data_IF_278153359448
#
_entry.id   IF_278153359448
#
_cell.length_a   1.000
_cell.length_b   1.000
_cell.length_c   1.000
_cell.angle_alpha   90.00
_cell.angle_beta   90.00
_cell.angle_gamma   90.00
#
_symmetry.space_group_name_H-M   'P 1'
#
loop_
_entity.id
_entity.type
_entity.pdbx_description
1 polymer ?
#
# COMPACT_ATOMS: atom_id res chain seq x y z
N UNK A 1 -59.95 -56.40 12.91
CA UNK A 1 -59.02 -55.33 12.88
C UNK A 1 -57.63 -54.94 12.45
N UNK A 2 -57.84 -54.55 10.78
CA UNK A 2 -57.67 -53.28 10.81
C UNK A 2 -55.93 -52.98 10.40
N UNK A 3 -55.77 -53.17 8.78
CA UNK A 3 -55.69 -51.97 7.76
C UNK A 3 -54.41 -52.08 8.02
N UNK A 4 -53.31 -51.93 6.93
CA UNK A 4 -52.80 -50.42 5.79
C UNK A 4 -51.98 -51.23 4.74
N UNK A 5 -52.42 -50.25 3.70
CA UNK A 5 -51.35 -49.90 2.39
C UNK A 5 -51.96 -49.99 0.98
N UNK A 6 -52.64 -49.17 0.76
CA UNK A 6 -52.38 -49.02 -1.31
C UNK A 6 -51.51 -48.29 -1.14
N UNK A 7 -50.24 -48.52 -2.11
CA UNK A 7 -49.89 -47.55 -2.61
C UNK A 7 -49.61 -46.77 -3.75
N UNK A 8 -49.68 -45.83 -4.05
CA UNK A 8 -49.75 -44.52 -4.91
C UNK A 8 -48.63 -44.14 -4.95
N UNK A 9 -47.83 -43.85 -6.31
CA UNK A 9 -46.56 -43.16 -6.66
C UNK A 9 -47.56 -41.58 -6.64
N UNK A 10 -46.00 -41.11 -5.98
CA UNK A 10 -45.89 -39.39 -6.32
C UNK A 10 -46.02 -39.00 -7.53
N UNK A 11 -46.66 -37.96 -7.16
CA UNK A 11 -46.90 -36.64 -8.79
C UNK A 11 -46.88 -35.28 -7.84
N UNK A 12 -45.88 -34.84 -7.82
CA UNK A 12 -46.31 -33.16 -7.73
C UNK A 12 -44.89 -32.74 -7.81
N UNK A 13 -44.79 -31.68 -8.69
CA UNK A 13 -43.83 -30.43 -9.02
C UNK A 13 -44.44 -29.52 -8.08
N UNK A 14 -43.80 -28.89 -7.34
CA UNK A 14 -44.04 -27.78 -6.56
C UNK A 14 -42.48 -26.94 -7.07
N UNK A 15 -43.31 -25.44 -7.78
CA UNK A 15 -42.31 -24.20 -8.34
C UNK A 15 -41.49 -23.33 -7.05
N UNK A 16 -40.56 -22.91 -7.29
CA UNK A 16 -39.84 -22.14 -6.36
C UNK A 16 -40.69 -20.72 -6.25
N UNK A 17 -41.66 -20.84 -5.67
CA UNK A 17 -42.42 -19.21 -5.46
C UNK A 17 -41.19 -18.83 -4.68
N UNK A 18 -40.36 -17.75 -5.27
CA UNK A 18 -40.06 -17.03 -4.32
C UNK A 18 -40.45 -15.89 -3.55
N UNK A 19 -41.30 -16.37 -2.51
CA UNK A 19 -41.93 -14.99 -1.48
C UNK A 19 -40.58 -14.38 -1.01
N UNK A 20 -40.58 -13.16 -1.69
CA UNK A 20 -39.84 -11.87 -1.32
C UNK A 20 -41.00 -11.39 -0.25
N UNK A 21 -40.87 -11.28 1.17
CA UNK A 21 -41.36 -10.63 2.20
C UNK A 21 -40.46 -9.06 2.02
N UNK A 22 -41.25 -8.12 2.19
CA UNK A 22 -40.88 -6.66 2.44
C UNK A 22 -40.55 -6.61 3.73
N UNK A 23 -38.51 -6.04 3.32
CA UNK A 23 -37.90 -5.85 4.81
C UNK A 23 -38.65 -4.84 5.54
N UNK A 24 -39.49 -4.59 6.47
CA UNK A 24 -39.77 -3.56 7.15
C UNK A 24 -38.68 -3.15 8.68
N UNK A 25 -38.58 -1.57 8.17
CA UNK A 25 -37.59 -1.08 8.96
C UNK A 25 -36.72 -1.65 10.79
N UNK A 26 -37.68 -2.57 11.23
CA UNK A 26 -37.89 -2.96 12.54
C UNK A 26 -38.30 -4.37 12.66
N UNK A 27 -37.70 -5.46 11.86
CA UNK A 27 -38.08 -6.55 12.09
C UNK A 27 -36.98 -7.21 13.21
N UNK A 28 -37.26 -7.39 14.48
CA UNK A 28 -36.74 -7.93 15.35
C UNK A 28 -35.33 -8.61 15.01
N UNK A 29 -35.89 -9.96 14.20
CA UNK A 29 -34.85 -10.71 13.72
C UNK A 29 -34.16 -10.57 12.53
N UNK A 30 -33.75 -8.98 11.96
CA UNK A 30 -32.70 -8.44 11.30
C UNK A 30 -31.94 -7.87 11.88
N UNK A 31 -30.97 -7.88 12.02
CA UNK A 31 -29.98 -7.12 12.42
C UNK A 31 -29.32 -6.61 11.69
N UNK A 32 -28.88 -5.15 11.36
CA UNK A 32 -28.02 -4.09 10.43
C UNK A 32 -28.75 -3.99 8.78
N UNK A 33 -29.91 -2.92 8.87
CA UNK A 33 -30.04 -2.33 8.02
C UNK A 33 -29.28 -1.03 7.21
N UNK A 34 -28.46 -1.70 6.36
CA UNK A 34 -27.63 -0.29 6.73
C UNK A 34 -28.25 0.95 6.16
N UNK A 35 -28.48 2.06 7.13
CA UNK A 35 -28.63 3.38 6.65
C UNK A 35 -27.47 4.23 5.84
N UNK A 36 -27.67 4.08 4.27
CA UNK A 36 -26.71 5.19 3.81
C UNK A 36 -26.52 6.38 4.28
N UNK A 37 -26.90 7.09 5.03
CA UNK A 37 -26.94 8.61 5.70
C UNK A 37 -26.14 8.34 6.82
N UNK A 38 -25.29 7.23 7.17
CA UNK A 38 -24.17 7.43 8.04
C UNK A 38 -23.40 6.06 7.88
N UNK A 39 -22.55 6.54 8.51
CA UNK A 39 -21.16 5.58 8.60
C UNK A 39 -21.30 4.14 9.70
N UNK A 40 -22.03 3.03 9.28
CA UNK A 40 -22.06 2.59 10.81
C UNK A 40 -20.38 1.69 10.71
N UNK A 41 -20.37 1.31 11.88
CA UNK A 41 -18.92 0.72 12.29
C UNK A 41 -18.95 -0.82 11.71
N UNK A 42 -17.69 -1.46 11.44
CA UNK A 42 -17.85 -2.73 11.29
C UNK A 42 -18.43 -3.34 12.49
N UNK A 43 -19.46 -4.61 12.60
CA UNK A 43 -20.25 -4.67 13.81
C UNK A 43 -19.48 -5.86 14.19
N UNK A 44 -19.53 -5.84 15.39
CA UNK A 44 -19.03 -6.43 16.60
C UNK A 44 -19.49 -8.25 16.15
N UNK A 45 -18.19 -9.11 15.50
CA UNK A 45 -17.62 -10.20 15.81
C UNK A 45 -16.94 -10.49 16.93
N UNK A 46 -17.72 -10.59 18.12
CA UNK A 46 -17.07 -10.93 19.96
C UNK A 46 -16.77 -12.37 19.35
N UNK A 47 -14.69 -12.18 19.71
CA UNK A 47 -13.77 -13.27 19.26
C UNK A 47 -12.90 -12.56 18.50
N UNK A 48 -12.00 -12.55 19.62
CA UNK A 48 -10.62 -11.54 19.69
C UNK A 48 -10.23 -10.58 20.45
N UNK A 49 -11.36 -10.19 21.83
CA UNK A 49 -11.48 -9.10 22.55
C UNK A 49 -10.43 -9.90 23.85
N UNK A 50 -9.88 -10.73 23.95
CA UNK A 50 -8.81 -11.49 24.82
C UNK A 50 -7.59 -11.38 24.01
N UNK A 51 -7.16 -10.26 23.45
CA UNK A 51 -5.27 -10.76 23.38
C UNK A 51 -4.79 -9.30 23.62
N UNK A 52 -4.44 -8.74 24.69
CA UNK A 52 -3.79 -7.82 25.11
C UNK A 52 -2.27 -7.22 23.94
N UNK A 53 -1.97 -6.37 23.79
CA UNK A 53 -0.83 -5.75 23.26
C UNK A 53 -0.10 -5.90 21.65
N UNK A 54 -0.94 -6.37 21.03
CA UNK A 54 -0.52 -6.66 19.60
C UNK A 54 -1.54 -6.47 18.38
N UNK A 55 -2.25 -6.12 18.51
CA UNK A 55 -3.14 -5.34 17.18
C UNK A 55 -2.84 -4.27 16.74
N UNK A 56 -2.25 -4.79 15.59
CA UNK A 56 -1.55 -3.89 14.28
C UNK A 56 -2.91 -3.60 13.68
N UNK A 57 -3.91 -2.69 14.18
CA UNK A 57 -4.91 -2.39 13.81
C UNK A 57 -4.90 -1.53 12.86
N UNK A 58 -5.55 -0.56 12.35
CA UNK A 58 -5.22 0.21 11.28
C UNK A 58 -5.97 1.77 12.40
N UNK A 59 -5.09 1.82 13.29
CA UNK A 59 -5.44 3.11 14.08
C UNK A 59 -5.14 4.83 12.90
N UNK A 60 -5.91 5.38 12.75
CA UNK A 60 -6.42 6.62 12.65
C UNK A 60 -4.91 7.68 13.20
N UNK A 61 -4.52 7.11 14.31
CA UNK A 61 -3.54 7.72 14.65
C UNK A 61 -1.97 7.23 14.27
N UNK A 62 -1.63 7.79 13.62
CA UNK A 62 0.32 7.50 13.24
C UNK A 62 0.89 6.53 13.42
N UNK A 63 0.88 5.23 12.99
CA UNK A 63 2.02 4.18 13.44
C UNK A 63 3.06 4.36 13.88
N UNK A 64 3.85 5.85 13.78
CA UNK A 64 4.63 6.36 14.30
C UNK A 64 4.65 6.61 15.71
N UNK A 65 3.31 7.25 16.03
CA UNK A 65 3.42 7.51 17.44
C UNK A 65 2.79 6.29 18.26
N UNK A 66 2.69 5.22 17.98
CA UNK A 66 2.45 4.77 18.56
C UNK A 66 3.95 3.36 18.92
N UNK A 67 4.92 3.23 17.82
CA UNK A 67 6.34 3.05 17.86
C UNK A 67 7.38 4.17 18.78
N UNK A 68 6.90 5.87 18.91
CA UNK A 68 7.59 6.16 19.33
C UNK A 68 7.19 6.05 20.73
N UNK A 69 5.89 6.23 21.42
CA UNK A 69 5.71 5.47 22.41
C UNK A 69 6.03 3.96 22.95
N UNK A 70 6.60 3.05 22.15
CA UNK A 70 7.20 1.60 22.16
C UNK A 70 8.45 2.44 22.29
N UNK A 71 9.51 2.66 21.58
CA UNK A 71 10.72 3.29 22.20
C UNK A 71 10.57 3.71 23.52
N UNK A 72 9.65 4.87 23.61
CA UNK A 72 10.07 5.95 25.39
C UNK A 72 9.72 4.35 26.42
N UNK A 73 8.57 3.93 25.76
CA UNK A 73 8.37 2.64 27.40
C UNK A 73 9.36 1.32 27.43
N UNK A 74 9.76 1.07 26.00
CA UNK A 74 11.10 -0.09 26.28
C UNK A 74 12.46 0.60 26.47
N UNK A 75 12.69 0.14 27.65
CA UNK A 75 14.08 0.22 28.27
C UNK A 75 15.11 -0.64 27.35
N UNK A 76 14.22 -2.10 27.32
CA UNK A 76 14.92 -3.02 26.55
C UNK A 76 14.99 -3.49 24.99
N UNK A 77 14.37 -1.94 24.39
CA UNK A 77 14.45 -1.74 22.91
C UNK A 77 15.62 -2.02 22.15
N UNK A 78 17.19 -1.06 23.00
CA UNK A 78 18.68 -1.56 22.19
C UNK A 78 19.11 -2.80 22.09
N UNK A 79 18.77 -3.30 23.58
CA UNK A 79 19.06 -4.56 23.01
C UNK A 79 18.67 -5.58 22.25
N UNK A 80 17.24 -5.85 22.44
CA UNK A 80 17.01 -6.31 21.69
C UNK A 80 16.83 -6.22 19.97
N UNK A 81 17.19 -4.79 19.62
CA UNK A 81 17.42 -4.38 18.41
C UNK A 81 18.77 -4.41 18.33
N UNK A 82 19.81 -4.94 19.07
CA UNK A 82 21.00 -5.05 18.84
C UNK A 82 20.86 -7.01 18.89
N UNK A 83 20.50 -7.28 19.53
CA UNK A 83 20.40 -8.82 19.41
C UNK A 83 19.52 -9.10 18.24
N UNK A 84 18.67 -8.66 17.40
CA UNK A 84 17.65 -9.32 16.28
C UNK A 84 18.68 -8.93 15.10
N UNK A 85 19.48 -7.84 15.47
CA UNK A 85 20.22 -7.53 14.01
C UNK A 85 21.44 -8.68 14.16
N UNK A 86 22.38 -8.62 15.27
CA UNK A 86 23.50 -9.30 15.27
C UNK A 86 23.28 -10.96 15.77
N UNK A 87 21.96 -11.34 15.81
CA UNK A 87 21.70 -12.31 15.71
C UNK A 87 21.61 -12.92 14.50
N UNK A 88 20.66 -12.41 13.73
CA UNK A 88 20.19 -12.67 12.23
C UNK A 88 22.49 -12.49 11.52
N UNK A 89 22.57 -11.41 11.69
CA UNK A 89 23.34 -11.34 10.75
C UNK A 89 25.08 -12.15 11.26
N UNK A 90 24.91 -12.85 12.63
CA UNK A 90 26.13 -13.57 13.00
C UNK A 90 25.93 -14.77 12.46
N UNK A 91 24.74 -15.82 12.30
CA UNK A 91 24.46 -16.74 11.30
C UNK A 91 24.92 -16.84 10.30
N UNK A 92 25.06 -15.53 9.23
CA UNK A 92 25.56 -15.78 8.05
C UNK A 92 27.03 -15.74 7.76
N UNK A 93 27.76 -14.58 8.92
CA UNK A 93 29.00 -14.44 8.77
C UNK A 93 30.37 -16.26 8.96
N UNK A 94 29.39 -16.44 9.70
CA UNK A 94 30.14 -17.83 10.04
C UNK A 94 29.81 -18.95 9.13
N UNK A 95 28.45 -18.76 7.96
CA UNK A 95 28.73 -19.61 7.38
C UNK A 95 29.61 -19.59 5.64
N UNK A 96 30.49 -18.70 5.86
CA UNK A 96 31.29 -18.03 4.82
C UNK A 96 31.15 -17.97 3.66
N UNK A 97 29.86 -17.14 3.67
CA UNK A 97 29.23 -16.79 2.40
C UNK A 97 29.40 -15.17 2.11
N UNK A 98 30.01 -14.28 1.43
CA UNK A 98 30.41 -13.22 1.09
C UNK A 98 31.32 -12.08 1.13
N UNK A 99 32.49 -12.02 1.76
CA UNK A 99 33.11 -11.08 1.89
C UNK A 99 32.42 -9.30 1.61
N UNK A 100 31.76 -9.59 0.31
CA UNK A 100 30.82 -8.22 0.23
C UNK A 100 29.91 -7.82 1.03
N UNK A 101 29.20 -9.15 1.80
CA UNK A 101 28.12 -9.08 2.98
C UNK A 101 28.96 -7.46 4.36
N UNK A 102 30.10 -8.20 4.63
CA UNK A 102 30.40 -8.16 5.86
C UNK A 102 31.50 -6.82 5.40
N UNK A 103 31.67 -6.11 4.23
CA UNK A 103 31.61 -4.41 3.84
C UNK A 103 29.95 -3.86 3.82
N UNK A 104 29.10 -4.04 3.26
CA UNK A 104 27.91 -3.82 3.12
C UNK A 104 27.34 -3.53 4.70
N UNK A 105 27.27 -4.20 5.09
CA UNK A 105 27.03 -4.21 7.01
C UNK A 105 27.80 -3.16 7.76
N UNK A 106 29.37 -3.09 7.45
CA UNK A 106 30.17 -2.11 7.78
C UNK A 106 30.20 -1.14 7.33
N UNK A 107 29.88 -0.43 6.42
CA UNK A 107 29.12 0.75 6.02
C UNK A 107 28.23 1.06 6.23
N UNK A 108 26.84 0.06 6.39
CA UNK A 108 25.55 0.59 7.45
C UNK A 108 25.90 0.94 8.75
N UNK A 109 26.72 0.38 9.21
CA UNK A 109 26.97 0.54 10.74
C UNK A 109 27.74 1.71 11.02
N UNK A 110 28.45 2.20 10.36
CA UNK A 110 28.83 3.65 9.87
C UNK A 110 28.02 4.71 9.55
N UNK A 111 26.78 4.45 8.65
CA UNK A 111 25.93 5.25 8.33
C UNK A 111 24.95 5.33 9.47
N UNK A 112 24.68 4.31 10.53
CA UNK A 112 23.93 4.78 11.79
C UNK A 112 24.23 5.32 12.87
N UNK A 113 25.82 5.35 12.61
CA UNK A 113 26.90 6.36 13.75
C UNK A 113 26.50 7.84 13.59
N UNK A 114 25.05 8.86 14.30
CA UNK A 114 25.08 9.65 14.51
C UNK A 114 25.33 10.20 16.00
N UNK A 115 26.06 11.51 15.70
CA UNK A 115 25.81 12.91 16.67
C UNK A 115 24.03 12.80 16.81
N UNK A 116 23.84 13.35 18.23
CA UNK A 116 22.51 13.78 18.63
C UNK A 116 22.16 14.89 17.89
N UNK A 117 22.34 15.60 17.47
CA UNK A 117 22.54 16.71 16.31
C UNK A 117 22.10 15.99 15.02
N UNK A 118 22.97 14.62 14.70
CA UNK A 118 22.71 14.26 13.40
C UNK A 118 21.26 13.50 13.23
N UNK A 119 21.10 13.02 14.75
CA UNK A 119 20.06 11.78 15.02
C UNK A 119 18.95 12.91 14.63
N UNK A 120 19.11 13.82 15.48
CA UNK A 120 17.42 14.49 15.72
C UNK A 120 16.94 15.51 14.26
N UNK A 121 18.23 15.64 13.42
CA UNK A 121 17.81 16.10 11.85
C UNK A 121 17.67 14.74 10.78
N UNK A 122 18.28 13.48 11.75
CA UNK A 122 17.25 12.19 10.72
C UNK A 122 16.06 12.22 10.99
N UNK A 123 15.71 11.97 12.06
CA UNK A 123 13.88 12.18 12.46
C UNK A 123 13.09 12.80 12.07
N UNK A 124 13.52 14.04 12.40
CA UNK A 124 13.14 14.82 11.48
C UNK A 124 12.82 15.06 9.89
N UNK A 125 13.73 14.74 9.21
CA UNK A 125 13.68 14.58 7.98
C UNK A 125 12.76 12.79 7.63
N UNK A 126 12.60 11.99 8.33
CA UNK A 126 11.98 11.06 8.45
C UNK A 126 10.82 11.20 8.96
N UNK A 127 10.09 11.77 9.84
CA UNK A 127 9.08 12.79 10.07
C UNK A 127 8.13 13.59 8.63
N UNK A 128 8.99 14.56 8.44
CA UNK A 128 8.88 15.62 7.14
C UNK A 128 8.68 14.80 6.17
N UNK A 129 9.63 13.19 5.61
CA UNK A 129 9.15 12.53 4.44
C UNK A 129 8.48 11.89 4.97
N UNK A 130 7.40 11.32 6.02
CA UNK A 130 6.31 10.64 6.34
C UNK A 130 5.05 11.64 6.12
N UNK A 131 4.69 12.97 5.88
CA UNK A 131 3.74 13.61 5.90
C UNK A 131 3.92 14.40 4.59
N UNK A 132 3.70 13.80 3.36
CA UNK A 132 3.41 13.54 1.97
C UNK A 132 2.40 15.78 1.69
N UNK A 133 1.48 15.40 2.96
CA UNK A 133 0.43 16.44 2.52
C UNK A 133 0.13 17.76 3.12
N UNK A 134 1.63 17.98 3.61
CA UNK A 134 2.12 19.49 4.33
C UNK A 134 2.59 21.10 3.16
N UNK A 135 2.05 21.94 3.99
CA UNK A 135 2.65 22.95 3.62
C UNK A 135 1.20 23.59 2.91
N UNK A 136 1.61 24.73 2.45
CA UNK A 136 0.66 26.34 2.31
C UNK A 136 -0.51 25.55 1.04
N UNK A 137 0.02 24.82 0.20
CA UNK A 137 -0.71 24.59 -1.12
C UNK A 137 -1.73 23.18 -0.62
N UNK A 138 -1.86 21.98 0.42
CA UNK A 138 -2.45 20.94 0.96
C UNK A 138 -3.00 21.92 1.92
N UNK A 139 -2.60 22.87 2.63
CA UNK A 139 -3.56 23.66 3.74
C UNK A 139 -4.43 24.47 2.75
N UNK A 140 -4.26 24.81 1.96
CA UNK A 140 -5.71 25.28 1.13
C UNK A 140 -6.78 24.17 0.75
N UNK A 141 -5.85 23.02 0.04
CA UNK A 141 -6.85 22.36 -0.79
C UNK A 141 -7.83 21.78 0.06
N UNK A 142 -7.39 21.62 1.55
CA UNK A 142 -7.78 21.02 2.96
C UNK A 142 -9.03 22.62 3.34
N UNK A 143 -8.58 23.66 3.21
CA UNK A 143 -9.76 24.49 3.59
C UNK A 143 -10.83 24.56 2.64
N UNK A 144 -10.42 24.25 0.96
CA UNK A 144 -11.71 24.08 0.19
C UNK A 144 -12.58 22.90 0.37
N UNK A 145 -11.75 22.11 0.43
CA UNK A 145 -12.62 20.40 0.97
C UNK A 145 -13.52 20.80 2.47
N UNK A 146 -13.17 21.71 3.40
CA UNK A 146 -13.96 21.96 4.11
C UNK A 146 -14.88 22.86 4.53
N UNK A 147 -14.99 23.41 3.49
CA UNK A 147 -15.93 24.83 2.90
C UNK A 147 -16.91 24.44 1.62
N UNK A 148 -16.38 23.45 0.48
CA UNK A 148 -17.33 23.41 -0.62
C UNK A 148 -18.72 22.18 -0.14
N UNK A 149 -19.72 22.23 -0.67
CA UNK A 149 -20.80 21.68 -0.57
C UNK A 149 -20.60 20.36 -1.76
N UNK A 150 -19.72 20.50 -3.08
CA UNK A 150 -20.01 20.04 -3.68
C UNK A 150 -19.11 18.90 -4.24
N UNK A 151 -19.77 17.89 -4.17
CA UNK A 151 -19.00 16.27 -3.83
C UNK A 151 -18.08 16.31 -4.92
N UNK A 152 -18.42 16.69 -6.34
CA UNK A 152 -17.73 16.42 -7.18
C UNK A 152 -16.22 17.10 -6.83
N UNK A 153 -16.10 18.47 -6.84
CA UNK A 153 -15.00 18.78 -6.07
C UNK A 153 -14.45 18.40 -5.15
N UNK A 154 -14.84 17.12 -4.26
CA UNK A 154 -14.27 16.66 -3.20
C UNK A 154 -13.79 15.46 -3.81
N UNK A 155 -14.27 15.05 -4.97
CA UNK A 155 -13.65 13.77 -5.60
C UNK A 155 -12.67 13.86 -6.30
N UNK A 156 -12.44 15.50 -6.93
CA UNK A 156 -11.33 15.47 -7.79
C UNK A 156 -10.47 16.08 -7.00
N UNK A 157 -10.52 16.93 -5.92
CA UNK A 157 -9.11 16.91 -5.10
C UNK A 157 -8.62 15.63 -4.34
N UNK A 158 -9.31 14.89 -4.18
CA UNK A 158 -8.54 13.61 -3.23
C UNK A 158 -8.43 12.46 -4.71
N UNK A 159 -9.05 13.00 -5.93
CA UNK A 159 -8.21 12.17 -6.80
C UNK A 159 -6.89 12.58 -7.12
N UNK A 160 -6.63 14.10 -7.29
CA UNK A 160 -5.59 15.03 -7.94
C UNK A 160 -4.24 14.16 -6.44
N UNK A 161 -4.92 14.57 -4.97
CA UNK A 161 -3.81 13.73 -4.16
C UNK A 161 -3.67 12.50 -4.09
N UNK A 162 -4.41 11.61 -4.77
CA UNK A 162 -4.39 10.63 -5.10
C UNK A 162 -3.18 10.11 -6.00
N UNK A 163 -3.22 10.90 -7.11
CA UNK A 163 -2.07 10.76 -7.84
C UNK A 163 -0.69 11.45 -8.03
N UNK A 164 -1.02 12.51 -7.27
CA UNK A 164 -0.10 13.17 -6.79
C UNK A 164 1.28 12.12 -5.52
N UNK A 165 0.22 11.19 -4.70
CA UNK A 165 0.60 10.29 -3.99
C UNK A 165 1.31 9.07 -4.20
N UNK A 166 1.12 8.51 -5.82
CA UNK A 166 0.85 7.68 -6.21
C UNK A 166 2.13 8.40 -7.51
N UNK A 167 2.42 8.94 -7.74
CA UNK A 167 3.57 9.79 -8.65
C UNK A 167 4.67 9.95 -7.81
N UNK A 168 4.34 10.42 -7.02
CA UNK A 168 5.92 11.18 -6.12
C UNK A 168 6.93 9.68 -5.56
N UNK A 169 5.29 8.28 -5.14
CA UNK A 169 6.47 7.07 -4.79
C UNK A 169 6.41 6.37 -5.82
N UNK A 170 6.41 6.69 -7.20
CA UNK A 170 6.91 6.00 -8.46
C UNK A 170 7.99 5.11 -8.01
N UNK A 171 9.14 5.70 -7.88
CA UNK A 171 10.15 4.96 -7.53
C UNK A 171 10.08 3.86 -7.02
N UNK A 172 9.74 3.74 -5.75
CA UNK A 172 9.42 3.09 -4.93
C UNK A 172 8.74 2.11 -4.77
N UNK A 173 7.65 2.38 -5.18
CA UNK A 173 6.52 1.18 -5.88
C UNK A 173 7.23 0.44 -6.82
N UNK A 174 8.00 1.14 -7.99
CA UNK A 174 8.52 0.10 -9.01
C UNK A 174 9.66 -1.05 -7.74
N UNK A 175 10.37 -0.55 -7.06
CA UNK A 175 11.11 -1.50 -6.54
C UNK A 175 10.22 -2.80 -5.34
N UNK A 176 9.48 -2.06 -4.69
CA UNK A 176 8.38 -2.86 -4.03
C UNK A 176 7.76 -4.22 -4.98
N UNK A 177 7.26 -3.61 -6.12
CA UNK A 177 6.80 -4.61 -7.50
C UNK A 177 8.00 -5.25 -8.14
N UNK A 178 9.45 -5.08 -7.92
CA UNK A 178 10.29 -5.37 -8.54
C UNK A 178 10.35 -7.09 -7.70
N UNK A 179 10.66 -6.49 -6.27
CA UNK A 179 10.46 -7.16 -5.22
C UNK A 179 9.49 -8.49 -4.75
N UNK A 180 8.55 -7.97 -4.81
CA UNK A 180 7.29 -8.93 -5.30
C UNK A 180 7.57 -9.91 -6.07
N UNK A 181 7.76 -9.42 -7.19
CA UNK A 181 8.11 -10.44 -8.60
C UNK A 181 9.15 -11.46 -8.16
N UNK A 182 10.01 -11.02 -7.61
CA UNK A 182 10.93 -12.03 -7.30
C UNK A 182 11.00 -12.95 -5.97
N UNK A 183 9.59 -12.40 -5.13
CA UNK A 183 9.53 -13.26 -4.21
C UNK A 183 8.16 -14.39 -4.63
N UNK A 184 7.20 -13.53 -5.62
CA UNK A 184 6.65 -14.80 -6.69
C UNK A 184 7.22 -15.99 -7.57
N UNK A 185 8.83 -15.35 -7.93
CA UNK A 185 9.48 -16.34 -8.73
C UNK A 185 9.79 -17.37 -8.10
N UNK A 186 9.94 -17.30 -6.62
CA UNK A 186 11.01 -18.14 -5.68
C UNK A 186 9.71 -19.10 -5.36
N UNK A 187 8.54 -18.29 -5.73
CA UNK A 187 7.47 -19.41 -4.75
C UNK A 187 6.24 -20.46 -6.07
N UNK A 188 6.63 -19.65 -7.18
CA UNK A 188 5.95 -20.84 -7.83
C UNK A 188 7.42 -21.75 -8.22
N UNK A 189 6.51 -23.19 -9.21
CA UNK A 189 7.59 -23.96 -9.86
C UNK A 189 8.26 -23.61 -11.11
N UNK A 190 9.65 -23.87 -11.16
CA UNK A 190 10.42 -23.64 -11.98
C UNK A 190 10.56 -23.25 -13.41
N UNK A 191 9.01 -24.09 -14.62
CA UNK A 191 8.78 -24.22 -15.32
C UNK A 191 7.92 -23.00 -15.88
N UNK A 192 7.93 -22.32 -14.40
CA UNK A 192 7.31 -20.39 -14.16
C UNK A 192 8.16 -19.58 -14.18
N UNK A 193 9.35 -20.01 -14.06
CA UNK A 193 10.12 -18.65 -12.86
C UNK A 193 10.79 -18.21 -14.38
N UNK A 194 11.93 -19.32 -14.96
CA UNK A 194 12.20 -18.53 -16.30
C UNK A 194 11.43 -17.40 -17.03
N UNK A 195 10.83 -17.71 -17.90
CA UNK A 195 9.72 -16.84 -18.13
C UNK A 195 9.08 -15.94 -17.55
N UNK A 196 8.80 -15.72 -15.91
CA UNK A 196 9.09 -14.85 -15.29
C UNK A 196 10.26 -13.61 -15.22
N UNK A 197 10.89 -14.31 -14.82
CA UNK A 197 12.20 -14.11 -14.95
C UNK A 197 12.49 -12.54 -16.53
N UNK A 198 12.46 -13.19 -17.10
CA UNK A 198 12.60 -13.02 -18.44
C UNK A 198 11.49 -11.27 -18.70
N UNK A 199 10.44 -11.39 -18.49
CA UNK A 199 9.76 -10.48 -18.59
C UNK A 199 10.27 -9.03 -17.43
N UNK A 200 10.54 -9.79 -16.33
CA UNK A 200 11.13 -8.55 -15.25
C UNK A 200 12.23 -8.19 -15.60
N UNK A 201 13.37 -8.88 -16.62
CA UNK A 201 14.65 -8.06 -17.15
C UNK A 201 14.34 -6.81 -18.01
N UNK A 202 12.89 -6.81 -18.43
CA UNK A 202 12.03 -5.93 -19.76
C UNK A 202 11.77 -4.49 -18.88
N UNK A 203 11.72 -4.80 -17.71
CA UNK A 203 11.64 -3.26 -16.96
C UNK A 203 12.47 -2.25 -16.33
N UNK A 204 12.15 -1.13 -17.07
CA UNK A 204 13.22 -0.04 -16.79
C UNK A 204 13.56 0.35 -15.02
N UNK A 205 14.56 -0.01 -14.47
CA UNK A 205 14.83 0.14 -13.14
C UNK A 205 15.55 2.03 -13.23
N UNK A 206 15.39 2.34 -14.45
CA UNK A 206 16.17 3.67 -14.43
C UNK A 206 14.68 4.48 -14.77
N UNK A 207 13.64 4.18 -14.45
CA UNK A 207 12.31 5.19 -14.87
C UNK A 207 11.79 6.25 -13.60
N UNK A 208 12.22 7.53 -13.73
CA UNK A 208 11.89 8.66 -13.07
C UNK A 208 10.57 8.00 -12.68
N UNK A 209 9.91 8.75 -11.11
CA UNK A 209 8.89 9.57 -10.58
C UNK A 209 8.01 10.12 -11.66
N UNK A 210 6.76 9.44 -12.22
CA UNK A 210 5.69 10.11 -13.06
C UNK A 210 6.47 9.41 -14.58
N UNK A 211 7.30 8.61 -14.82
CA UNK A 211 7.45 8.05 -15.61
C UNK A 211 7.05 6.84 -15.73
N UNK A 212 6.11 6.42 -16.21
CA UNK A 212 5.22 4.83 -15.68
C UNK A 212 4.91 3.80 -16.79
N UNK A 213 4.61 4.84 -18.13
CA UNK A 213 4.15 4.14 -19.15
C UNK A 213 4.52 2.98 -19.63
N UNK A 214 6.44 2.80 -19.90
CA UNK A 214 6.53 1.77 -20.42
C UNK A 214 6.49 0.70 -19.42
N UNK A 215 7.08 0.72 -18.67
CA UNK A 215 7.03 -0.46 -17.23
C UNK A 215 5.26 -0.63 -17.11
N UNK A 216 4.76 0.19 -16.70
CA UNK A 216 3.02 0.02 -16.73
C UNK A 216 2.56 -1.13 -17.74
N UNK A 217 3.04 -0.92 -19.11
CA UNK A 217 2.44 -1.60 -20.39
C UNK A 217 3.28 -3.17 -20.21
N UNK A 218 4.60 -3.08 -19.73
CA UNK A 218 4.65 -4.75 -19.86
C UNK A 218 4.28 -5.69 -18.78
N UNK A 219 4.21 -4.99 -17.20
CA UNK A 219 3.23 -5.55 -16.32
C UNK A 219 1.73 -5.72 -16.53
N UNK A 220 1.18 -4.92 -17.22
CA UNK A 220 -0.16 -5.01 -18.02
C UNK A 220 -0.79 -6.14 -19.10
N UNK A 221 0.38 -6.34 -19.35
CA UNK A 221 -0.06 -6.66 -20.80
C UNK A 221 0.59 -7.67 -21.11
N UNK A 222 1.77 -8.21 -20.36
CA UNK A 222 2.84 -9.48 -20.46
C UNK A 222 2.77 -10.10 -18.94
N UNK A 223 2.93 -9.35 -17.55
CA UNK A 223 3.56 -9.76 -16.40
C UNK A 223 1.97 -10.17 -15.95
N UNK A 224 0.79 -9.51 -15.76
CA UNK A 224 -0.36 -9.96 -15.13
C UNK A 224 -0.91 -11.27 -15.58
N UNK A 225 -1.35 -10.69 -17.43
CA UNK A 225 -1.58 -11.98 -17.91
C UNK A 225 -1.15 -13.48 -17.52
N UNK A 226 0.42 -13.50 -18.14
CA UNK A 226 1.27 -14.48 -17.01
C UNK A 226 0.87 -14.93 -15.96
N UNK A 227 1.13 -14.27 -14.98
CA UNK A 227 0.42 -15.06 -13.94
C UNK A 227 -0.88 -15.07 -13.19
N UNK A 228 -1.78 -14.16 -14.15
CA UNK A 228 -3.03 -15.08 -14.35
C UNK A 228 -3.49 -16.65 -14.65
N UNK A 229 -2.51 -16.50 -16.31
CA UNK A 229 -2.59 -18.05 -16.48
C UNK A 229 -2.22 -19.14 -15.45
N UNK A 230 -0.92 -18.64 -14.80
CA UNK A 230 -0.91 -19.59 -13.82
C UNK A 230 -1.44 -19.88 -12.58
N UNK A 231 -2.13 -19.08 -12.56
CA UNK A 231 -2.94 -18.90 -11.12
C UNK A 231 -4.28 -20.00 -11.54
N UNK A 232 -4.45 -19.64 -12.93
CA UNK A 232 -5.62 -20.73 -13.60
C UNK A 232 -5.59 -21.67 -13.88
N UNK A 233 -4.47 -22.33 -14.12
CA UNK A 233 -3.87 -24.04 -14.58
C UNK A 233 -3.43 -24.46 -13.26
N UNK A 234 -2.79 -24.14 -12.50
CA UNK A 234 -2.26 -24.25 -11.00
C UNK A 234 -3.06 -24.46 -10.00
N UNK A 235 -4.26 -23.87 -10.01
CA UNK A 235 -5.61 -23.34 -8.74
C UNK A 235 -4.88 -22.77 -7.65
N UNK A 236 -2.81 -22.44 -7.09
CA UNK A 236 -2.31 -22.00 -6.59
C UNK A 236 -2.87 -21.32 -5.25
N UNK A 237 -3.65 -21.73 -4.39
CA UNK A 237 -4.15 -21.02 -3.48
C UNK A 237 -3.15 -20.82 -2.27
N UNK A 238 -1.54 -20.38 -2.69
CA UNK A 238 -1.14 -20.68 -1.18
C UNK A 238 -0.37 -19.41 -0.99
N UNK A 239 0.79 -18.89 -0.99
CA UNK A 239 1.66 -17.58 -0.78
C UNK A 239 1.72 -17.10 -2.78
N UNK A 240 2.15 -17.89 -3.53
CA UNK A 240 2.19 -17.22 -4.74
C UNK A 240 1.13 -16.27 -5.31
N UNK A 241 -0.20 -16.75 -4.80
CA UNK A 241 -1.78 -16.01 -5.01
C UNK A 241 -1.99 -14.59 -4.11
N UNK A 242 -1.20 -14.93 -2.91
CA UNK A 242 -1.39 -13.43 -1.35
C UNK A 242 -0.25 -12.44 -2.68
N UNK A 243 1.05 -12.97 -2.88
CA UNK A 243 1.70 -11.76 -3.32
C UNK A 243 1.51 -11.44 -4.47
N UNK A 244 0.68 -12.31 -5.25
CA UNK A 244 -0.15 -12.03 -6.95
C UNK A 244 -1.86 -10.48 -6.63
N UNK A 245 -1.68 -11.09 -5.74
CA UNK A 245 -2.49 -9.90 -4.94
C UNK A 245 -2.00 -8.74 -4.29
N UNK A 246 -1.07 -8.73 -4.19
CA UNK A 246 -0.50 -7.55 -3.40
C UNK A 246 0.50 -6.38 -4.42
N UNK A 247 0.94 -7.52 -5.48
CA UNK A 247 1.11 -7.13 -6.43
C UNK A 247 0.69 -6.19 -7.69
N UNK A 248 -0.53 -7.00 -7.66
CA UNK A 248 -1.99 -6.08 -8.47
C UNK A 248 -1.88 -4.31 -8.13
N UNK A 249 -2.10 -4.27 -6.60
CA UNK A 249 -2.18 -3.13 -6.01
C UNK A 249 -1.35 -2.25 -6.06
N UNK A 250 0.02 -2.63 -6.15
CA UNK A 250 0.83 -2.15 -6.39
C UNK A 250 1.50 -1.98 -8.05
N UNK A 251 0.72 -1.95 -8.78
CA UNK A 251 1.00 -2.04 -10.40
C UNK A 251 -0.04 -1.21 -10.74
N UNK A 252 -1.53 -0.86 -10.43
CA UNK A 252 -2.60 -0.25 -10.26
C UNK A 252 -1.92 1.78 -10.05
N UNK A 253 -1.02 1.52 -8.74
CA UNK A 253 -0.83 2.47 -8.66
C UNK A 253 0.31 3.06 -8.67
N UNK A 254 1.07 2.45 -9.35
CA UNK A 254 2.41 2.92 -10.39
C UNK A 254 1.71 3.55 -11.79
N UNK A 255 0.96 2.17 -12.01
CA UNK A 255 0.06 3.22 -13.26
C UNK A 255 -0.26 4.34 -12.95
N UNK A 256 -1.45 4.60 -12.24
CA UNK A 256 -1.87 5.51 -11.19
C UNK A 256 -0.86 6.87 -11.27
N UNK A 257 0.42 6.55 -10.99
CA UNK A 257 1.71 7.71 -10.77
C UNK A 257 2.03 8.14 -12.03
N UNK A 258 1.60 8.00 -12.90
CA UNK A 258 1.56 8.12 -14.37
C UNK A 258 2.04 10.55 -14.29
N UNK A 259 2.85 11.06 -14.65
CA UNK A 259 2.69 12.34 -15.15
C UNK A 259 1.81 12.99 -15.61
N UNK A 260 1.47 12.80 -17.08
CA UNK A 260 0.87 13.36 -17.87
C UNK A 260 -1.01 13.47 -17.04
N UNK A 261 -1.37 12.46 -16.27
CA UNK A 261 -2.47 11.91 -15.82
C UNK A 261 -2.51 12.69 -14.53
N UNK A 262 -1.51 12.47 -14.09
CA UNK A 262 -0.97 13.60 -12.66
C UNK A 262 -1.67 15.14 -13.38
N UNK A 263 -1.13 15.76 -13.88
CA UNK A 263 -1.39 17.22 -14.50
C UNK A 263 -2.43 17.37 -15.19
N UNK A 264 -2.93 16.41 -16.04
CA UNK A 264 -4.86 16.58 -16.22
C UNK A 264 -5.72 16.80 -15.32
N UNK A 265 -5.50 15.61 -14.29
CA UNK A 265 -6.19 16.21 -13.00
C UNK A 265 -5.97 17.22 -12.28
N UNK A 266 -4.85 18.36 -11.90
CA UNK A 266 -4.04 19.74 -11.70
C UNK A 266 -5.30 20.39 -12.79
N UNK A 267 -5.12 20.12 -14.10
CA UNK A 267 -5.78 20.73 -14.91
C UNK A 267 -7.42 21.12 -14.65
N UNK A 268 -8.11 20.01 -14.36
CA UNK A 268 -9.10 19.53 -14.18
C UNK A 268 -9.78 20.58 -12.73
N UNK A 269 -8.56 20.21 -12.04
CA UNK A 269 -8.72 21.33 -10.62
C UNK A 269 -9.04 22.52 -11.05
N UNK A 270 -8.43 23.25 -11.91
CA UNK A 270 -8.39 24.71 -12.27
C UNK A 270 -9.19 25.20 -12.86
N UNK A 271 -10.40 23.95 -13.24
CA UNK A 271 -11.53 24.81 -13.64
C UNK A 271 -12.65 24.64 -12.81
N UNK A 272 -12.43 24.85 -11.37
CA UNK A 272 -13.32 24.92 -10.21
C UNK A 272 -13.11 26.72 -10.02
N UNK A 273 -14.49 27.45 -9.95
CA UNK A 273 -13.91 29.32 -9.44
C UNK A 273 -13.67 28.87 -8.43
N UNK A 274 -13.87 28.15 -7.00
CA UNK A 274 -13.03 27.96 -5.96
C UNK A 274 -11.79 28.01 -6.07
N UNK A 275 -11.05 27.10 -6.73
CA UNK A 275 -10.07 26.80 -6.64
C UNK A 275 -9.26 27.88 -7.22
N UNK A 276 -9.98 28.76 -8.47
CA UNK A 276 -9.18 29.45 -9.07
C UNK A 276 -8.91 30.99 -8.63
N UNK A 277 -9.97 31.55 -7.16
CA UNK A 277 -10.02 32.41 -6.88
C UNK A 277 -8.69 32.38 -5.58
N UNK A 278 -8.32 30.96 -5.55
CA UNK A 278 -7.36 31.13 -3.89
C UNK A 278 -6.16 30.49 -4.74
N UNK A 279 -6.08 30.33 -5.68
CA UNK A 279 -4.88 29.54 -6.70
C UNK A 279 -4.51 30.80 -7.73
N UNK A 280 -5.28 32.14 -7.95
CA UNK A 280 -4.53 33.18 -8.20
C UNK A 280 -3.93 33.27 -9.73
N UNK A 281 -4.32 32.22 -10.66
CA UNK A 281 -3.69 31.89 -11.69
C UNK A 281 -1.79 30.62 -11.56
N UNK A 282 -2.00 30.10 -10.38
CA UNK A 282 -1.13 29.11 -10.28
C UNK A 282 -1.01 28.19 -11.46
N UNK A 283 -0.06 27.92 -12.11
CA UNK A 283 0.02 26.92 -13.34
C UNK A 283 0.59 25.74 -13.23
N UNK A 284 1.04 25.30 -14.31
CA UNK A 284 1.62 23.75 -13.94
C UNK A 284 3.13 23.84 -13.50
N UNK A 285 4.06 24.76 -13.83
CA UNK A 285 5.06 24.91 -14.07
C UNK A 285 5.77 25.35 -12.54
N UNK A 286 4.75 26.35 -12.25
CA UNK A 286 4.72 26.77 -10.70
C UNK A 286 4.19 25.81 -9.83
N UNK A 287 3.12 24.74 -10.23
CA UNK A 287 2.78 24.20 -9.03
C UNK A 287 4.44 22.66 -9.15
N UNK A 288 4.69 22.53 -9.94
CA UNK A 288 5.95 21.34 -10.02
C UNK A 288 6.82 21.54 -8.98
N UNK A 289 7.32 23.04 -9.09
CA UNK A 289 8.11 23.93 -8.61
C UNK A 289 7.70 23.99 -7.03
N UNK A 290 6.41 23.87 -6.48
CA UNK A 290 5.96 24.29 -5.36
C UNK A 290 5.75 22.90 -4.60
N UNK A 291 5.75 21.71 -5.40
CA UNK A 291 6.00 20.36 -4.84
C UNK A 291 6.90 19.82 -5.16
N UNK A 292 8.55 20.20 -5.83
CA UNK A 292 9.68 20.17 -5.52
C UNK A 292 9.76 20.53 -4.28
N UNK A 293 9.69 21.85 -4.34
CA UNK A 293 9.88 22.42 -2.94
C UNK A 293 9.31 22.26 -1.35
N UNK A 294 8.45 20.93 -1.38
CA UNK A 294 7.86 20.34 -0.66
C UNK A 294 9.22 19.64 0.56
N UNK A 295 8.78 19.56 2.09
CA UNK A 295 9.60 18.60 2.68
C UNK A 295 9.97 17.38 2.76
N UNK A 296 8.55 16.75 1.80
CA UNK A 296 8.84 15.47 1.32
C UNK A 296 9.69 15.43 0.50
N UNK A 297 9.71 16.13 -0.50
CA UNK A 297 10.79 15.67 -1.76
C UNK A 297 12.25 15.85 -1.72
N UNK A 298 12.18 16.81 -0.51
CA UNK A 298 13.36 16.87 0.02
C UNK A 298 13.99 16.47 1.02
N UNK A 299 13.23 15.27 1.65
CA UNK A 299 13.22 14.37 2.38
C UNK A 299 13.65 12.90 1.70
N UNK A 300 12.62 12.43 0.88
CA UNK A 300 12.93 12.02 0.04
C UNK A 300 14.15 11.39 -0.51
N UNK A 301 14.84 12.44 -1.07
CA UNK A 301 16.27 12.59 -1.47
C UNK A 301 17.16 12.48 -0.56
N UNK A 302 17.25 11.87 0.41
CA UNK A 302 18.03 12.25 2.07
C UNK A 302 17.63 10.31 2.27
N UNK A 303 16.96 9.79 1.96
CA UNK A 303 16.63 8.78 2.61
C UNK A 303 17.11 7.34 2.29
N UNK A 304 18.87 7.23 2.72
CA UNK A 304 19.73 6.62 2.25
C UNK A 304 20.05 5.44 3.42
N UNK A 305 19.53 5.54 4.53
CA UNK A 305 19.97 4.93 5.70
C UNK A 305 18.61 3.72 6.01
N UNK A 306 17.35 4.02 5.35
CA UNK A 306 16.11 2.58 5.56
C UNK A 306 16.46 1.60 4.69
N UNK A 307 17.00 2.25 3.13
CA UNK A 307 16.92 1.70 2.00
C UNK A 307 18.06 0.61 1.89
N UNK A 308 19.25 1.06 2.46
CA UNK A 308 20.19 0.32 3.16
C UNK A 308 19.83 -0.51 3.79
N UNK A 309 19.59 -0.26 5.08
CA UNK A 309 18.59 -1.79 6.18
C UNK A 309 17.92 -1.97 5.68
N UNK A 310 16.81 -2.11 4.42
CA UNK A 310 15.82 -3.11 3.75
C UNK A 310 17.07 -3.76 3.06
N UNK A 311 17.70 -3.51 2.12
CA UNK A 311 18.72 -4.57 1.18
C UNK A 311 19.67 -5.03 1.76
N UNK A 312 20.53 -4.89 3.28
CA UNK A 312 21.29 -6.28 4.19
C UNK A 312 20.10 -7.27 4.79
N UNK A 313 18.71 -6.86 4.93
CA UNK A 313 17.64 -7.50 5.84
C UNK A 313 17.34 -8.51 4.35
N UNK A 314 17.34 -8.44 3.10
CA UNK A 314 16.84 -8.94 2.21
C UNK A 314 17.92 -10.38 1.53
N UNK A 315 19.50 -9.45 1.23
CA UNK A 315 20.17 -10.57 1.44
C UNK A 315 20.54 -11.13 2.42
N UNK A 316 20.52 -10.78 3.73
CA UNK A 316 20.16 -11.66 4.77
C UNK A 316 19.13 -12.87 5.08
N UNK A 317 18.29 -12.52 4.22
CA UNK A 317 16.90 -13.74 4.33
C UNK A 317 17.02 -14.65 3.69
#
# INVERSE_FOLDING_TARGET
>A
MADILKVTTPITGYENSTKTNPIQVHDPNIQNIVDPSKVSRPDGKAGYSEQKENAFGLHSDSNFDMFMKMVKESAQLPEWMTELLFSKMGIMVTSGLNKNFAQEVSSFLQMIQMTDEQLLRFIEGQSNGAVRFKGAFFDLLRQIMGNTTSVTLKADILEFLKRYNDMSSGTHILKNILSNLGNISRSIPSSYRGPLQEMMQKLSLAASNGDTAQNAAILKEEIVPFLSNYVGRTYDMGKARDLITLLTLNIARYENGNKEAFLQSFRHLLGYSAIQEKLKGLDINQLEQLLRMTDFEKAADQMSIPNKFTSILQEGL
#
